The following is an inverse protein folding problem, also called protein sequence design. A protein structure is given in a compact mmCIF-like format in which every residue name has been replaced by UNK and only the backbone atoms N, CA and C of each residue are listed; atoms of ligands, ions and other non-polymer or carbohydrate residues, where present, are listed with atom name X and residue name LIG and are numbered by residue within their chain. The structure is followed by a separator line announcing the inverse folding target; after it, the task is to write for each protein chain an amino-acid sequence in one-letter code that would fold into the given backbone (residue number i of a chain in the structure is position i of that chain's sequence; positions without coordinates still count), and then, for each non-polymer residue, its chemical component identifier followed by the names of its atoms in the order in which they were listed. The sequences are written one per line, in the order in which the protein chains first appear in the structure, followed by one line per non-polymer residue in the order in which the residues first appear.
data_IF_970493618824
#
_entry.id   IF_970493618824
#
_cell.length_a   1.000
_cell.length_b   1.000
_cell.length_c   1.000
_cell.angle_alpha   90.00
_cell.angle_beta   90.00
_cell.angle_gamma   90.00
#
_symmetry.space_group_name_H-M   'P 1'
#
loop_
_entity.id
_entity.type
_entity.pdbx_description
1 polymer ?
#
# COMPACT_ATOMS: atom_id res chain seq x y z
N UNK A 1 -4.62 5.02 -17.63
CA UNK A 1 -5.56 5.16 -16.49
C UNK A 1 -5.28 3.79 -15.29
N UNK A 2 -4.72 4.61 -14.14
CA UNK A 2 -4.87 3.59 -12.93
C UNK A 2 -6.09 3.08 -12.38
N UNK A 3 -6.30 1.71 -12.45
CA UNK A 3 -7.62 1.48 -11.80
C UNK A 3 -7.33 0.98 -10.28
N UNK A 4 -8.18 1.05 -9.60
CA UNK A 4 -7.98 0.96 -8.10
C UNK A 4 -8.35 -0.41 -7.60
N UNK A 5 -9.23 -1.15 -8.49
CA UNK A 5 -9.93 -2.31 -8.23
C UNK A 5 -8.61 -3.20 -8.30
N UNK A 6 -7.48 -3.15 -8.87
CA UNK A 6 -6.41 -4.51 -8.58
C UNK A 6 -5.67 -4.01 -8.04
N UNK A 7 -5.76 -3.22 -6.82
CA UNK A 7 -4.53 -2.52 -5.75
C UNK A 7 -5.68 -3.35 -4.34
N UNK A 8 -5.04 -3.63 -3.54
CA UNK A 8 -5.20 -3.70 -2.10
C UNK A 8 -4.34 -3.70 -1.54
N UNK A 9 -4.67 -3.54 -0.11
CA UNK A 9 -3.96 -3.37 1.21
C UNK A 9 -3.94 -4.42 2.07
N UNK A 10 -3.46 -4.70 2.81
CA UNK A 10 -3.66 -5.72 3.30
C UNK A 10 -2.63 -5.70 4.85
N UNK A 11 -3.12 -5.44 6.11
CA UNK A 11 -2.73 -4.53 7.15
C UNK A 11 -2.72 -5.38 8.70
N UNK A 12 -2.22 -5.21 9.59
CA UNK A 12 -1.93 -6.23 10.94
C UNK A 12 -3.11 -5.05 12.01
N UNK A 13 -3.67 -5.81 12.42
CA UNK A 13 -5.34 -4.69 13.38
C UNK A 13 -5.92 -3.77 12.90
N UNK A 14 -6.70 -3.51 13.44
CA UNK A 14 -7.57 -2.20 13.21
C UNK A 14 -6.90 -1.18 13.99
N UNK A 15 -7.54 0.13 12.77
CA UNK A 15 -6.92 1.83 13.49
C UNK A 15 -7.32 1.42 14.42
N UNK A 16 -6.83 2.54 16.10
CA UNK A 16 -7.12 2.93 16.72
C UNK A 16 -7.18 4.23 17.19
N UNK A 17 -6.64 5.28 16.36
CA UNK A 17 -6.59 6.41 16.41
C UNK A 17 -7.72 7.06 15.33
N UNK A 18 -8.53 8.01 15.22
CA UNK A 18 -9.79 8.10 15.13
C UNK A 18 -9.41 9.49 13.95
N UNK A 19 -8.74 10.17 14.16
CA UNK A 19 -7.81 11.23 13.54
C UNK A 19 -7.77 10.31 11.95
N UNK A 20 -6.71 8.59 12.19
CA UNK A 20 -6.23 8.46 10.88
C UNK A 20 -7.86 7.71 10.21
N UNK A 21 -8.28 6.80 10.97
CA UNK A 21 -9.29 6.30 10.33
C UNK A 21 -10.40 6.92 9.58
N UNK A 22 -10.49 8.59 9.87
CA UNK A 22 -11.17 9.82 9.36
C UNK A 22 -10.58 10.25 8.24
N UNK A 23 -9.11 10.37 8.01
CA UNK A 23 -8.51 10.59 7.09
C UNK A 23 -8.59 9.75 5.77
N UNK A 24 -8.55 8.16 6.47
CA UNK A 24 -8.47 6.58 5.43
C UNK A 24 -10.07 7.03 4.72
N UNK A 25 -11.14 7.15 5.88
CA UNK A 25 -12.47 6.98 4.69
C UNK A 25 -12.61 8.73 4.03
N UNK A 26 -11.38 9.53 4.30
CA UNK A 26 -11.74 10.53 3.24
C UNK A 26 -11.39 10.07 1.78
N UNK A 27 -9.96 9.50 1.71
CA UNK A 27 -9.53 9.24 0.07
C UNK A 27 -10.33 8.05 -0.54
N UNK A 28 -10.92 7.15 1.27
CA UNK A 28 -11.42 5.95 0.30
C UNK A 28 -12.96 6.13 -0.54
N UNK A 29 -13.47 7.26 -0.40
CA UNK A 29 -14.69 7.92 -0.54
C UNK A 29 -14.61 8.50 -2.13
N UNK A 30 -12.85 8.49 -2.72
CA UNK A 30 -12.46 8.75 -3.66
C UNK A 30 -12.05 7.92 -4.62
N UNK A 31 -12.24 6.48 -3.65
CA UNK A 31 -11.16 5.37 -4.46
C UNK A 31 -12.42 3.97 -3.95
N UNK A 32 -13.10 4.30 -4.13
CA UNK A 32 -14.55 2.82 -3.21
C UNK A 32 -13.98 1.91 -3.73
N UNK A 33 -13.06 1.55 -5.05
CA UNK A 33 -13.05 -0.05 -5.31
C UNK A 33 -11.96 -0.35 -4.94
N UNK A 34 -10.84 0.27 -4.22
CA UNK A 34 -9.71 0.04 -3.61
C UNK A 34 -10.23 -0.85 -1.84
N UNK A 35 -9.62 -2.05 -1.78
CA UNK A 35 -9.65 -3.39 -1.17
C UNK A 35 -8.81 -2.55 -0.09
N UNK A 36 -9.35 -3.02 1.62
CA UNK A 36 -8.64 -2.85 2.52
C UNK A 36 -8.60 -4.35 3.43
N UNK A 37 -8.08 -5.37 3.73
CA UNK A 37 -8.12 -6.14 4.54
C UNK A 37 -7.57 -5.82 5.88
N UNK A 38 -7.90 -6.08 6.94
CA UNK A 38 -7.60 -6.22 7.95
C UNK A 38 -6.90 -8.08 8.66
N UNK A 39 -6.04 -7.95 9.17
CA UNK A 39 -5.49 -9.67 9.61
C UNK A 39 -4.97 -9.35 11.18
N UNK A 40 -5.06 -10.30 11.54
CA UNK A 40 -4.70 -10.43 13.11
C UNK A 40 -3.30 -10.73 13.20
N UNK A 41 -2.52 -11.44 12.35
CA UNK A 41 -1.50 -11.51 11.22
C UNK A 41 -0.80 -12.56 10.22
N UNK A 42 0.37 -12.47 9.76
CA UNK A 42 0.20 -12.69 8.51
C UNK A 42 1.17 -14.10 8.70
N UNK A 43 0.32 -15.06 8.03
CA UNK A 43 0.63 -16.29 7.67
C UNK A 43 1.01 -16.78 6.82
N UNK A 44 2.17 -16.97 6.19
CA UNK A 44 3.23 -17.00 4.52
C UNK A 44 1.73 -18.35 4.18
N UNK A 45 2.21 -19.08 5.11
CA UNK A 45 1.18 -20.49 4.41
C UNK A 45 -0.39 -20.12 3.91
N UNK A 46 -1.02 -19.39 4.62
CA UNK A 46 -2.13 -19.43 4.49
C UNK A 46 -2.26 -17.69 3.23
N UNK A 47 -1.13 -17.55 2.64
CA UNK A 47 -1.21 -16.32 1.60
C UNK A 47 -0.62 -16.93 0.54
N UNK A 48 -0.13 -18.06 0.38
CA UNK A 48 0.16 -18.91 -0.86
C UNK A 48 -0.04 -18.70 -2.11
N UNK A 49 -1.34 -18.52 -2.54
CA UNK A 49 -2.20 -18.44 -3.24
C UNK A 49 -1.87 -16.86 -3.66
N UNK A 50 -2.22 -16.34 -2.73
CA UNK A 50 -2.06 -15.07 -3.25
C UNK A 50 -0.90 -14.13 -3.51
N UNK A 51 0.33 -15.00 -2.47
CA UNK A 51 1.36 -14.46 -3.73
C UNK A 51 1.95 -14.91 -4.56
N UNK A 52 1.46 -16.23 -5.14
CA UNK A 52 1.19 -16.85 -6.10
C UNK A 52 0.84 -15.86 -7.47
N UNK A 53 -0.16 -15.37 -7.17
CA UNK A 53 -1.13 -14.73 -8.35
C UNK A 53 -0.57 -13.42 -8.37
N UNK A 54 -0.42 -12.27 -7.43
CA UNK A 54 -0.72 -11.20 -7.23
C UNK A 54 1.18 -10.74 -7.39
N UNK A 55 1.10 -9.33 -7.67
CA UNK A 55 2.27 -8.70 -7.49
C UNK A 55 2.08 -7.79 -5.85
N UNK A 56 3.25 -8.27 -4.78
CA UNK A 56 3.43 -8.47 -3.73
C UNK A 56 4.40 -7.37 -3.31
N UNK A 57 3.79 -6.25 -2.88
CA UNK A 57 4.71 -5.02 -2.78
C UNK A 57 4.57 -4.92 -0.75
N UNK A 58 5.37 -4.91 -0.48
CA UNK A 58 5.67 -5.37 1.32
C UNK A 58 6.17 -3.70 1.44
N UNK A 59 5.67 -3.06 2.66
CA UNK A 59 6.37 -1.60 3.34
C UNK A 59 7.16 -2.08 4.32
N UNK A 60 8.57 -1.53 4.04
CA UNK A 60 9.59 -1.13 5.25
C UNK A 60 10.45 -0.42 4.85
N UNK A 61 10.99 0.40 5.86
CA UNK A 61 12.08 0.58 6.60
C UNK A 61 13.18 0.85 5.21
N UNK A 62 13.97 -0.75 5.14
CA UNK A 62 14.75 -1.49 4.44
C UNK A 62 14.54 -1.31 2.68
N UNK A 63 13.30 -0.61 2.14
CA UNK A 63 12.69 -0.90 0.93
C UNK A 63 13.33 0.20 0.30
N UNK A 64 12.84 -0.05 -1.23
CA UNK A 64 13.56 1.34 -2.26
C UNK A 64 12.57 2.91 -1.85
N UNK A 65 13.29 3.26 -2.50
CA UNK A 65 12.79 4.83 -2.49
C UNK A 65 12.24 4.99 -3.46
N UNK A 66 11.05 5.88 -3.29
CA UNK A 66 10.06 5.99 -5.09
C UNK A 66 10.10 7.86 -4.16
N UNK A 67 9.57 8.48 -5.75
CA UNK A 67 8.86 9.69 -5.69
C UNK A 67 7.49 9.52 -5.83
N UNK A 68 6.37 10.15 -6.03
CA UNK A 68 5.34 10.06 -6.25
C UNK A 68 5.28 9.84 -7.59
N UNK A 69 5.73 10.57 -8.44
CA UNK A 69 5.58 10.52 -10.05
C UNK A 69 6.27 9.04 -10.08
N UNK A 70 7.25 8.42 -9.43
CA UNK A 70 7.86 7.11 -9.78
C UNK A 70 6.82 6.07 -9.30
N UNK A 71 6.50 6.37 -8.46
CA UNK A 71 5.47 5.52 -7.92
C UNK A 71 4.06 5.18 -8.47
N UNK A 72 3.41 6.15 -8.90
CA UNK A 72 2.38 6.34 -9.83
C UNK A 72 3.43 5.24 -11.35
N UNK A 73 4.08 5.56 -11.83
CA UNK A 73 4.63 4.82 -13.18
C UNK A 73 4.93 3.22 -12.53
N UNK A 74 5.21 2.93 -11.07
CA UNK A 74 5.55 1.68 -11.11
C UNK A 74 4.24 1.09 -10.88
N UNK A 75 3.02 1.77 -10.45
CA UNK A 75 1.52 1.04 -10.50
C UNK A 75 1.21 0.61 -11.62
N UNK A 76 1.64 1.68 -12.96
CA UNK A 76 1.08 1.41 -14.12
C UNK A 76 1.61 0.41 -14.89
N UNK A 77 3.10 0.32 -14.54
CA UNK A 77 3.63 -0.59 -14.88
C UNK A 77 3.22 -1.92 -14.83
N UNK A 78 2.56 -2.40 -14.13
CA UNK A 78 1.87 -3.63 -13.18
C UNK A 78 0.05 -3.80 -13.55
N UNK A 79 -0.28 -3.21 -14.61
CA UNK A 79 -1.89 -2.85 -14.78
C UNK A 79 -2.46 -4.17 -14.92
N UNK A 80 -1.65 -5.30 -15.59
CA UNK A 80 -2.62 -6.25 -15.96
C UNK A 80 -2.99 -7.33 -14.78
N UNK A 81 -2.07 -6.79 -13.66
CA UNK A 81 -1.59 -7.61 -12.55
C UNK A 81 -2.44 -6.55 -10.97
N UNK A 82 -3.02 -7.71 -10.31
CA UNK A 82 -3.37 -7.54 -9.16
C UNK A 82 -2.38 -6.88 -8.55
N UNK A 83 -2.47 -6.07 -7.46
CA UNK A 83 -0.95 -5.80 -6.93
C UNK A 83 -1.69 -5.43 -5.38
N UNK A 84 -1.17 -6.37 -4.15
CA UNK A 84 -1.25 -6.60 -2.92
C UNK A 84 -0.38 -5.79 -1.95
N UNK A 85 -0.39 -4.82 -1.55
CA UNK A 85 0.79 -4.18 -0.11
C UNK A 85 0.59 -5.10 0.53
N UNK A 86 1.44 -5.23 1.31
CA UNK A 86 1.33 -5.32 2.95
C UNK A 86 1.97 -4.58 4.32
N UNK A 87 1.35 -4.35 5.09
CA UNK A 87 1.90 -3.42 6.08
C UNK A 87 1.69 -3.77 7.33
N UNK A 88 3.00 -4.30 8.43
CA UNK A 88 3.01 -4.96 9.55
C UNK A 88 2.75 -3.81 10.33
N UNK A 89 2.50 -4.34 12.01
CA UNK A 89 2.34 -3.76 12.79
C UNK A 89 3.67 -3.18 13.17
N UNK A 90 3.36 -2.59 14.61
CA UNK A 90 4.59 -1.91 15.35
C UNK A 90 6.17 -2.58 15.14
N UNK A 91 6.15 -3.90 15.14
CA UNK A 91 7.43 -4.80 14.87
C UNK A 91 7.55 -5.16 13.68
N UNK A 92 6.82 -4.28 12.58
CA UNK A 92 7.30 -4.97 10.90
C UNK A 92 6.88 -6.30 10.49
N UNK A 93 7.04 -6.59 9.53
CA UNK A 93 7.18 -7.78 9.06
C UNK A 93 7.85 -8.86 9.07
N UNK A 94 7.34 -10.04 8.88
CA UNK A 94 8.41 -10.56 8.96
C UNK A 94 9.31 -11.48 7.96
N UNK A 95 10.71 -11.72 8.08
CA UNK A 95 11.06 -12.17 7.36
C UNK A 95 10.56 -12.97 5.85
N UNK A 96 10.07 -14.20 6.37
CA UNK A 96 9.32 -15.04 4.97
C UNK A 96 8.56 -13.54 4.42
N UNK A 97 7.83 -12.83 4.85
CA UNK A 97 6.83 -12.26 4.21
C UNK A 97 7.78 -11.06 2.97
N UNK A 98 8.72 -10.61 3.90
CA UNK A 98 9.68 -9.69 3.55
C UNK A 98 10.31 -10.71 1.70
N UNK A 99 10.89 -11.44 2.22
CA UNK A 99 11.83 -12.62 1.18
C UNK A 99 10.44 -13.16 0.20
N UNK A 100 9.10 -12.75 0.40
CA UNK A 100 8.46 -13.76 -0.63
C UNK A 100 7.71 -12.62 -1.60
N UNK A 101 8.37 -11.30 -1.03
CA UNK A 101 7.84 -9.69 -1.79
C UNK A 101 8.39 -9.54 -2.50
N UNK A 102 8.25 -9.25 -4.13
CA UNK A 102 7.97 -8.61 -5.44
C UNK A 102 9.03 -7.47 -5.41
N UNK A 103 8.69 -6.48 -4.55
CA UNK A 103 9.53 -5.35 -4.34
C UNK A 103 9.16 -4.87 -2.42
N UNK A 104 10.26 -4.51 -2.07
CA UNK A 104 10.08 -3.89 -0.61
C UNK A 104 10.18 -2.35 -1.24
N UNK A 105 9.47 -1.50 -0.40
CA UNK A 105 8.88 -0.21 -0.83
C UNK A 105 9.10 0.72 0.58
N UNK A 106 9.93 1.64 0.58
CA UNK A 106 10.16 2.44 1.82
C UNK A 106 9.58 3.90 1.16
N UNK A 107 8.32 4.28 2.18
CA UNK A 107 7.71 5.80 2.15
C UNK A 107 8.63 6.68 2.51
N UNK A 108 9.50 6.68 3.29
CA UNK A 108 10.67 7.83 3.11
C UNK A 108 11.87 7.04 4.49
N UNK A 109 13.01 8.06 4.40
CA UNK A 109 13.80 7.73 5.45
C UNK A 109 13.13 8.06 7.19
N UNK A 110 12.42 8.68 7.00
CA UNK A 110 11.70 8.62 8.54
C UNK A 110 11.08 7.57 8.96
N UNK A 111 11.00 7.33 10.26
CA UNK A 111 9.77 6.31 10.68
C UNK A 111 8.54 7.04 11.06
N UNK A 112 7.60 6.08 10.90
CA UNK A 112 6.55 6.39 10.78
C UNK A 112 5.64 5.54 12.00
N UNK A 113 4.71 5.84 12.80
CA UNK A 113 3.87 5.11 13.20
C UNK A 113 3.14 4.23 12.25
N UNK A 114 2.90 3.05 12.42
CA UNK A 114 2.31 2.04 11.65
C UNK A 114 1.06 2.62 10.96
N UNK A 115 -0.32 2.98 11.55
CA UNK A 115 -1.05 3.61 11.41
C UNK A 115 -1.01 4.64 10.52
N UNK A 116 -0.14 5.69 10.68
CA UNK A 116 0.21 6.86 9.84
C UNK A 116 0.66 5.83 8.14
N UNK A 117 1.50 5.28 9.39
CA UNK A 117 2.01 4.84 7.47
C UNK A 117 0.82 3.98 6.54
N UNK A 118 -0.17 3.53 7.18
CA UNK A 118 -1.18 3.77 6.12
C UNK A 118 -2.04 4.38 5.49
N UNK A 119 -1.82 5.44 6.39
CA UNK A 119 -3.07 6.86 5.43
C UNK A 119 -1.78 7.01 4.48
N UNK A 120 -0.81 7.10 5.23
CA UNK A 120 0.46 7.50 4.27
C UNK A 120 0.13 7.02 2.32
N UNK A 121 0.08 5.48 2.54
CA UNK A 121 0.33 4.83 1.53
C UNK A 121 -0.93 4.98 0.88
N UNK A 122 -2.37 5.45 1.42
CA UNK A 122 -3.51 5.34 0.78
C UNK A 122 -3.31 6.80 -0.21
N UNK A 123 -3.29 7.75 0.77
CA UNK A 123 -2.68 9.26 -0.06
C UNK A 123 -1.84 8.99 -0.96
N UNK A 124 -0.85 8.46 -0.75
CA UNK A 124 -0.02 8.71 -2.20
C UNK A 124 -0.83 7.16 -3.30
N UNK A 125 -1.16 6.30 -2.82
CA UNK A 125 -1.94 5.60 -4.08
C UNK A 125 -3.49 6.97 -4.56
N UNK A 126 -3.94 7.65 -4.14
CA UNK A 126 -4.47 8.36 -4.20
C UNK A 126 -4.11 9.21 -5.72
N UNK A 127 -2.99 9.93 -4.80
CA UNK A 127 -1.71 10.82 -5.49
C UNK A 127 -1.49 9.98 -7.37
N UNK A 128 -1.21 8.64 -7.16
CA UNK A 128 -0.71 7.49 -7.98
C UNK A 128 -2.00 8.23 -9.55
N UNK A 129 -3.27 7.74 -8.69
CA UNK A 129 -4.03 7.92 -9.03
C UNK A 129 -4.44 8.93 -10.32
N UNK A 130 -4.68 10.24 -9.77
CA UNK A 130 -4.26 11.80 -9.90
C UNK A 130 -3.57 11.83 -11.19
N UNK A 131 -2.31 11.50 -10.48
CA UNK A 131 -1.43 11.95 -11.56
C UNK A 131 -1.09 10.71 -13.23
N UNK A 132 -2.15 9.77 -13.49
CA UNK A 132 -2.46 8.82 -13.95
C UNK A 132 -3.63 9.48 -15.05
N UNK A 133 -4.06 10.31 -13.91
CA UNK A 133 -5.39 11.04 -15.00
C UNK A 133 -4.86 12.21 -15.23
N UNK A 134 -4.16 12.81 -15.14
CA UNK A 134 -3.63 14.24 -15.28
C UNK A 134 -4.37 15.21 -14.43
N UNK A 135 -5.03 14.75 -13.35
CA UNK A 135 -5.79 15.86 -12.69
C UNK A 135 -4.49 17.01 -11.68
N UNK A 136 -5.50 17.61 -11.17
CA UNK A 136 -4.48 19.13 -10.26
C UNK A 136 -4.11 18.71 -9.24
N UNK A 137 -4.52 17.52 -8.37
CA UNK A 137 -4.14 17.10 -7.33
C UNK A 137 -2.62 17.71 -7.02
N UNK A 138 -1.99 16.33 -7.83
CA UNK A 138 -0.76 15.88 -7.27
C UNK A 138 0.35 17.85 -7.90
N UNK A 139 1.34 18.30 -7.22
CA UNK A 139 1.94 19.34 -7.42
C UNK A 139 3.52 18.67 -6.83
N UNK A 140 4.27 18.60 -7.85
CA UNK A 140 5.63 18.51 -8.11
C UNK A 140 6.39 19.37 -6.98
#
# INVERSE_FOLDING_TARGET
MLNTNRLSINTIGKIKKTWINEGIKQYRKRMPNLAIYEFKDFKINNLKHLFAENIIISLTEEGKYFNSQEFSSLLLNYQNKKISFFIGDEDGLTNDIKSSSDLLLSLSPFTFPHELARLILIEQIYRAVSISQNSPYHRP
#
